data_IF_657980075773
#
_entry.id   IF_657980075773
#
_cell.length_a   1.000
_cell.length_b   1.000
_cell.length_c   1.000
_cell.angle_alpha   90.00
_cell.angle_beta   90.00
_cell.angle_gamma   90.00
#
_symmetry.space_group_name_H-M   'P 1'
#
loop_
_entity.id
_entity.type
_entity.pdbx_description
1 polymer ?
#
# COMPACT_ATOMS: atom_id res chain seq x y z
N UNK A 1 4.36 26.14 6.49
CA UNK A 1 4.92 24.56 6.27
C UNK A 1 3.77 23.99 5.81
N UNK A 2 3.22 23.19 4.56
CA UNK A 2 1.76 22.76 4.11
C UNK A 2 2.17 21.01 4.93
N UNK A 3 0.72 21.50 5.87
CA UNK A 3 0.82 19.88 6.31
C UNK A 3 0.55 19.00 5.00
N UNK A 4 1.02 17.63 5.64
CA UNK A 4 0.83 16.88 4.70
C UNK A 4 -0.65 15.92 5.65
N UNK A 5 -1.39 16.40 4.88
CA UNK A 5 -2.72 15.81 5.49
C UNK A 5 -2.48 14.32 4.61
N UNK A 6 -3.08 12.96 5.64
CA UNK A 6 -3.00 11.78 5.12
C UNK A 6 -2.11 11.04 4.11
N UNK A 7 -1.37 10.55 5.45
CA UNK A 7 -0.07 9.51 4.84
C UNK A 7 -0.69 8.14 4.25
N UNK A 8 -1.89 7.66 4.62
CA UNK A 8 -2.76 6.71 4.96
C UNK A 8 -3.65 6.80 4.02
N UNK A 9 -4.18 5.97 2.93
CA UNK A 9 -5.72 6.15 2.27
C UNK A 9 -6.65 4.96 3.37
N UNK A 10 -7.87 5.79 3.51
CA UNK A 10 -8.79 4.81 4.04
C UNK A 10 -9.99 4.57 3.17
N UNK A 11 -10.65 3.74 3.39
CA UNK A 11 -10.80 2.43 4.71
C UNK A 11 -9.73 1.62 5.23
N UNK A 12 -9.10 1.30 5.45
CA UNK A 12 -7.85 0.19 5.29
C UNK A 12 -8.98 -1.19 5.34
N UNK A 13 -8.26 -2.20 4.78
CA UNK A 13 -8.53 -2.93 4.59
C UNK A 13 -8.91 -4.23 5.51
N UNK A 14 -10.10 -4.91 5.07
CA UNK A 14 -10.44 -6.28 6.41
C UNK A 14 -9.97 -7.39 5.50
N UNK A 15 -9.62 -8.62 7.00
CA UNK A 15 -9.59 -9.60 5.92
C UNK A 15 -10.13 -9.90 5.21
N UNK A 16 -11.62 -9.99 4.88
CA UNK A 16 -12.38 -10.19 4.32
C UNK A 16 -12.76 -9.79 3.03
N UNK A 17 -11.79 -8.29 2.60
CA UNK A 17 -11.25 -8.02 1.27
C UNK A 17 -10.19 -8.38 0.88
N UNK A 18 -9.21 -8.50 1.84
CA UNK A 18 -8.02 -9.32 1.48
C UNK A 18 -8.19 -10.49 0.97
N UNK A 19 -8.56 -11.37 1.28
CA UNK A 19 -9.08 -12.76 0.82
C UNK A 19 -9.97 -12.57 -0.36
N UNK A 20 -11.06 -11.82 -0.55
CA UNK A 20 -11.52 -11.49 -1.86
C UNK A 20 -10.90 -11.03 -2.74
N UNK A 21 -9.72 -10.22 -2.36
CA UNK A 21 -8.55 -9.63 -3.54
C UNK A 21 -7.40 -11.54 -3.53
N UNK A 22 -7.10 -11.99 -3.14
CA UNK A 22 -6.47 -12.87 -3.24
C UNK A 22 -7.12 -13.91 -4.14
N UNK A 23 -8.27 -14.29 -4.19
CA UNK A 23 -9.13 -15.10 -4.79
C UNK A 23 -9.04 -14.42 -6.43
N UNK A 24 -9.82 -13.01 -6.48
CA UNK A 24 -9.04 -12.58 -7.67
C UNK A 24 -8.58 -11.93 -8.35
N UNK A 25 -7.21 -12.18 -7.93
CA UNK A 25 -6.07 -12.20 -7.95
C UNK A 25 -5.46 -13.61 -8.76
N UNK A 26 -5.80 -14.68 -8.24
CA UNK A 26 -5.45 -15.72 -7.98
C UNK A 26 -4.31 -15.84 -6.97
N UNK A 27 -3.79 -15.27 -6.01
CA UNK A 27 -2.46 -15.04 -5.56
C UNK A 27 -2.78 -15.15 -4.29
N UNK A 28 -1.86 -15.51 -3.15
CA UNK A 28 -1.32 -15.43 -1.92
C UNK A 28 -0.44 -14.18 -1.54
N UNK A 29 -1.33 -13.37 -0.68
CA UNK A 29 -0.45 -12.25 -0.49
C UNK A 29 0.69 -12.64 0.60
N UNK A 30 1.76 -12.30 0.73
CA UNK A 30 2.70 -12.73 2.12
C UNK A 30 1.93 -12.06 3.44
N UNK A 31 2.14 -12.78 4.70
CA UNK A 31 1.59 -12.42 5.43
C UNK A 31 2.22 -10.91 6.18
N UNK A 32 3.37 -10.64 5.87
CA UNK A 32 3.44 -9.40 6.33
C UNK A 32 3.23 -8.38 5.51
N UNK A 33 3.20 -8.84 4.49
CA UNK A 33 2.09 -7.87 3.56
C UNK A 33 0.93 -7.48 4.21
N UNK A 34 0.23 -8.23 4.19
CA UNK A 34 -1.50 -8.15 4.98
C UNK A 34 -1.70 -7.22 6.26
N UNK A 35 -0.15 -7.79 6.77
CA UNK A 35 -0.17 -6.97 8.18
C UNK A 35 0.55 -5.60 7.77
N UNK A 36 1.20 -5.61 6.80
CA UNK A 36 1.11 -3.72 6.78
C UNK A 36 0.33 -2.89 6.30
N UNK A 37 -0.30 -3.59 5.15
CA UNK A 37 -1.26 -2.99 4.34
C UNK A 37 -2.57 -2.83 5.08
N UNK A 38 -2.82 -3.51 6.42
CA UNK A 38 -4.04 -3.27 7.45
C UNK A 38 -3.65 -2.09 8.10
N UNK A 39 -2.59 -1.87 8.31
CA UNK A 39 -2.18 -0.13 9.18
C UNK A 39 -1.85 0.80 8.58
N UNK A 40 -1.12 0.32 7.14
CA UNK A 40 -0.88 1.50 6.43
C UNK A 40 -0.83 1.48 4.78
N UNK A 41 -2.43 1.56 4.96
CA UNK A 41 -2.68 1.33 3.37
C UNK A 41 -2.38 2.82 2.58
N UNK A 42 -1.73 2.36 1.28
CA UNK A 42 -1.39 3.35 0.41
C UNK A 42 -0.84 4.19 1.18
N UNK A 43 0.69 3.94 2.25
CA UNK A 43 1.34 4.74 2.81
C UNK A 43 2.17 5.24 1.52
N UNK A 44 2.74 6.78 2.23
CA UNK A 44 3.77 7.24 1.35
C UNK A 44 4.70 6.90 2.22
N UNK A 45 5.90 6.71 1.66
CA UNK A 45 7.12 6.14 2.66
C UNK A 45 8.03 7.47 2.52
N UNK A 46 8.48 7.47 4.13
CA UNK A 46 9.31 8.49 4.81
C UNK A 46 10.72 8.67 3.78
N UNK A 47 11.16 7.63 3.53
CA UNK A 47 12.28 7.47 2.33
C UNK A 47 12.28 6.94 0.82
N UNK A 48 11.38 8.16 0.36
CA UNK A 48 10.87 7.35 -1.31
C UNK A 48 12.11 7.64 -1.78
N UNK A 49 13.22 7.81 -2.30
CA UNK A 49 14.07 7.95 -3.26
C UNK A 49 15.00 6.93 -3.06
N UNK A 50 15.45 6.50 -4.04
CA UNK A 50 16.67 5.43 -4.11
C UNK A 50 17.26 5.47 -5.43
N UNK A 51 17.93 4.50 -5.42
CA UNK A 51 18.93 4.54 -6.61
C UNK A 51 18.75 3.23 -7.32
N UNK A 52 18.66 2.76 -8.60
CA UNK A 52 18.56 1.75 -8.95
C UNK A 52 19.06 1.78 -10.57
N UNK A 53 19.96 0.78 -10.30
CA UNK A 53 21.09 1.15 -11.50
C UNK A 53 21.40 2.24 -12.13
N UNK A 54 21.44 3.13 -13.39
CA UNK A 54 21.97 4.12 -13.28
C UNK A 54 20.60 5.27 -13.06
N UNK A 55 19.32 4.76 -12.74
CA UNK A 55 18.30 5.86 -12.47
C UNK A 55 18.01 6.17 -10.60
N UNK A 56 17.62 7.92 -10.93
CA UNK A 56 16.82 7.50 -9.18
C UNK A 56 15.51 7.20 -10.05
N UNK A 57 14.85 6.82 -8.84
CA UNK A 57 13.68 5.99 -8.40
C UNK A 57 12.80 7.60 -7.43
N UNK A 58 11.63 7.53 -7.43
CA UNK A 58 10.68 7.53 -6.42
C UNK A 58 9.78 7.18 -6.16
N UNK A 59 9.42 6.41 -4.85
CA UNK A 59 7.92 5.85 -4.15
C UNK A 59 6.77 6.91 -3.75
N UNK A 60 5.74 7.65 -5.10
CA UNK A 60 5.06 8.58 -4.56
C UNK A 60 4.11 7.82 -3.22
N UNK A 61 3.63 6.47 -3.95
CA UNK A 61 2.91 5.90 -2.53
C UNK A 61 3.05 4.25 -2.69
N UNK A 62 2.64 4.09 -1.46
CA UNK A 62 2.13 2.30 -1.82
C UNK A 62 0.75 2.19 -2.33
N UNK A 63 0.93 1.19 -3.34
CA UNK A 63 -0.55 0.30 -3.90
C UNK A 63 -1.55 0.17 -2.97
N UNK A 64 -2.69 0.98 -2.83
CA UNK A 64 -4.32 0.65 -1.99
C UNK A 64 -4.63 -0.53 -2.03
N UNK A 65 -5.07 -0.82 -1.36
CA UNK A 65 -6.30 -2.57 -1.18
C UNK A 65 -7.04 -1.73 -0.75
N UNK A 66 -8.47 -1.08 -1.85
CA UNK A 66 -9.81 -0.55 -1.96
C UNK A 66 -10.46 -1.57 -2.27
N UNK A 67 -11.76 -1.47 -1.74
CA UNK A 67 -13.16 -1.54 -2.06
C UNK A 67 -13.82 -1.39 -3.13
N UNK A 68 -14.16 -2.00 -3.96
CA UNK A 68 -15.10 -1.41 -5.14
C UNK A 68 -16.54 -1.13 -5.14
N UNK A 69 -17.00 -0.45 -4.96
CA UNK A 69 -18.24 0.42 -4.83
C UNK A 69 -18.99 -0.74 -6.12
#
# INVERSE_FOLDING_TARGET
>A
MPQQDQSIIYPLPTDALLQEREVAWKVQLPEDYKKFIKNENGLIPSKRYFHFGNNEKVIDRFLAILAIS
#
